data_IF_579240903490
#
_entry.id   IF_579240903490
#
_cell.length_a   1.000
_cell.length_b   1.000
_cell.length_c   1.000
_cell.angle_alpha   90.00
_cell.angle_beta   90.00
_cell.angle_gamma   90.00
#
_symmetry.space_group_name_H-M   'P 1'
#
loop_
_entity.id
_entity.type
_entity.pdbx_description
1 polymer ?
#
# COMPACT_ATOMS: atom_id res chain seq x y z
N UNK A 1 -17.39 7.01 -13.53
CA UNK A 1 -16.25 6.18 -12.64
C UNK A 1 -15.06 6.09 -13.50
N UNK A 2 -13.87 6.12 -12.69
CA UNK A 2 -12.68 6.40 -13.14
C UNK A 2 -11.86 5.21 -13.53
N UNK A 3 -11.31 5.23 -14.83
CA UNK A 3 -10.91 4.08 -14.99
C UNK A 3 -9.24 3.97 -15.32
N UNK A 4 -9.01 2.85 -14.74
CA UNK A 4 -7.84 2.68 -14.52
C UNK A 4 -6.67 1.82 -15.06
N UNK A 5 -5.86 1.69 -15.34
CA UNK A 5 -4.97 1.11 -16.73
C UNK A 5 -3.55 0.27 -16.14
N UNK A 6 -3.38 -0.85 -15.75
CA UNK A 6 -2.42 -1.63 -15.37
C UNK A 6 -2.12 -2.37 -16.30
N UNK A 7 -0.62 -2.75 -16.32
CA UNK A 7 0.09 -3.36 -17.59
C UNK A 7 0.76 -4.41 -17.11
N UNK A 8 0.38 -5.78 -17.47
CA UNK A 8 0.66 -7.02 -16.98
C UNK A 8 1.85 -7.17 -17.45
N UNK A 9 2.22 -6.49 -18.97
CA UNK A 9 3.77 -7.24 -19.83
C UNK A 9 5.12 -7.40 -18.59
N UNK A 10 5.81 -8.04 -19.40
CA UNK A 10 7.13 -7.81 -18.29
C UNK A 10 7.68 -6.44 -18.15
N UNK A 11 8.01 -6.48 -17.16
CA UNK A 11 8.92 -5.20 -16.61
C UNK A 11 10.30 -4.39 -17.43
N UNK A 12 10.25 -5.12 -18.22
CA UNK A 12 11.65 -4.65 -19.65
C UNK A 12 10.29 -3.85 -20.95
N UNK A 13 9.67 -4.90 -21.14
CA UNK A 13 8.49 -4.19 -21.89
C UNK A 13 7.84 -2.68 -21.42
N UNK A 14 7.45 -2.87 -20.43
CA UNK A 14 7.19 -1.56 -19.59
C UNK A 14 7.72 -0.61 -19.51
N UNK A 15 9.51 0.05 -19.35
CA UNK A 15 10.12 0.05 -19.26
C UNK A 15 11.00 0.14 -20.50
N UNK A 16 10.86 0.01 -21.70
CA UNK A 16 11.19 0.48 -22.85
C UNK A 16 9.64 1.48 -23.48
N UNK A 17 8.29 0.87 -23.06
CA UNK A 17 7.46 2.00 -23.46
C UNK A 17 6.28 1.58 -22.83
N UNK A 18 5.37 2.52 -22.36
CA UNK A 18 4.01 2.00 -21.95
C UNK A 18 3.39 3.26 -21.76
N UNK A 19 1.62 2.44 -21.89
CA UNK A 19 0.65 4.26 -21.96
C UNK A 19 0.82 4.83 -20.85
N UNK A 20 0.62 5.97 -21.39
CA UNK A 20 0.59 7.50 -20.46
C UNK A 20 -0.68 7.06 -18.87
N UNK A 21 -0.04 7.35 -18.01
CA UNK A 21 -1.11 6.83 -17.05
C UNK A 21 -0.60 4.82 -16.52
N UNK A 22 -0.59 4.34 -16.92
CA UNK A 22 -0.84 3.01 -16.88
C UNK A 22 -0.02 2.58 -15.53
N UNK A 23 0.01 2.02 -15.00
CA UNK A 23 0.97 1.00 -13.74
C UNK A 23 1.18 -0.50 -13.81
N UNK A 24 2.86 -0.38 -13.78
CA UNK A 24 3.38 -1.74 -14.15
C UNK A 24 2.34 -2.67 -13.47
N UNK A 25 2.15 -4.17 -13.13
CA UNK A 25 2.15 -4.95 -12.48
C UNK A 25 2.34 -6.19 -13.15
N UNK A 26 3.78 -6.53 -13.21
CA UNK A 26 4.26 -7.89 -14.32
C UNK A 26 3.46 -9.28 -13.91
N UNK A 27 2.98 -9.87 -15.01
CA UNK A 27 2.10 -10.93 -14.95
C UNK A 27 2.60 -12.14 -13.70
N UNK A 28 4.25 -11.94 -13.87
CA UNK A 28 5.32 -13.05 -13.04
C UNK A 28 5.18 -12.70 -11.79
N UNK A 29 4.78 -11.40 -11.08
CA UNK A 29 4.44 -10.93 -10.03
C UNK A 29 3.48 -10.89 -9.25
N UNK A 30 2.25 -10.86 -10.17
CA UNK A 30 0.64 -10.07 -9.50
C UNK A 30 0.05 -10.92 -8.21
N UNK A 31 0.87 -11.88 -7.46
CA UNK A 31 0.60 -12.45 -6.58
C UNK A 31 1.07 -11.88 -5.21
N UNK A 32 2.78 -11.40 -5.93
CA UNK A 32 3.04 -10.64 -5.31
C UNK A 32 2.71 -9.51 -4.74
N UNK A 33 2.54 -8.30 -5.83
CA UNK A 33 1.93 -7.56 -6.27
C UNK A 33 0.48 -7.07 -5.91
N UNK A 34 -0.55 -7.97 -5.96
CA UNK A 34 -1.60 -7.91 -6.11
C UNK A 34 -2.11 -6.71 -5.10
N UNK A 35 -1.21 -6.30 -3.74
CA UNK A 35 -1.81 -6.02 -2.45
C UNK A 35 -2.06 -4.44 -3.44
N UNK A 36 -1.00 -3.80 -4.42
CA UNK A 36 -0.80 -2.46 -4.81
C UNK A 36 -2.18 -2.10 -5.97
N UNK A 37 -2.97 -3.24 -6.00
CA UNK A 37 -4.45 -2.90 -7.34
C UNK A 37 -4.90 -1.93 -6.53
N UNK A 38 -5.73 -1.17 -7.74
CA UNK A 38 -6.68 -0.25 -7.04
C UNK A 38 -7.88 -0.58 -6.40
N UNK A 39 -8.36 0.59 -5.83
CA UNK A 39 -9.92 0.18 -5.28
C UNK A 39 -10.96 -0.57 -6.29
N UNK A 40 -11.80 -1.42 -5.43
CA UNK A 40 -13.15 -2.15 -6.44
C UNK A 40 -13.99 -1.58 -7.11
N UNK A 41 -14.33 -0.60 -6.58
CA UNK A 41 -14.91 0.50 -7.43
C UNK A 41 -14.24 1.32 -8.83
N UNK A 42 -13.75 1.01 -8.98
CA UNK A 42 -13.11 1.45 -10.14
C UNK A 42 -13.30 0.45 -11.84
N UNK A 43 -13.58 0.98 -12.41
CA UNK A 43 -13.25 0.10 -14.14
C UNK A 43 -11.59 0.24 -14.45
N UNK A 44 -11.30 -1.36 -14.42
CA UNK A 44 -10.05 -1.92 -14.54
C UNK A 44 -9.67 -2.24 -15.82
N UNK A 45 -8.67 -1.83 -16.92
CA UNK A 45 -8.25 -2.22 -17.91
C UNK A 45 -6.87 -2.55 -17.90
N UNK A 46 -6.61 -4.09 -17.86
CA UNK A 46 -5.35 -4.58 -18.01
C UNK A 46 -5.05 -5.10 -18.84
N UNK A 47 -3.80 -4.50 -19.87
CA UNK A 47 -2.99 -4.45 -20.82
C UNK A 47 -2.15 -6.16 -20.78
N UNK A 48 -2.19 -7.05 -21.51
CA UNK A 48 -1.06 -8.09 -21.57
C UNK A 48 -0.55 -8.70 -22.81
N UNK A 49 0.58 -9.27 -22.93
CA UNK A 49 1.07 -9.26 -24.15
C UNK A 49 0.44 -10.65 -25.33
N UNK A 50 0.27 -10.57 -26.31
CA UNK A 50 -0.23 -11.34 -27.55
C UNK A 50 -0.15 -13.12 -26.81
N UNK A 51 0.71 -13.31 -26.63
CA UNK A 51 1.07 -14.24 -26.09
C UNK A 51 1.04 -15.24 -25.18
N UNK A 52 -0.15 -14.38 -23.67
CA UNK A 52 -0.37 -14.47 -22.52
C UNK A 52 -1.75 -15.28 -22.73
N UNK A 53 -2.01 -16.43 -21.58
CA UNK A 53 -2.98 -17.04 -21.34
C UNK A 53 -4.42 -15.86 -20.99
N UNK A 54 -4.65 -15.24 -21.78
CA UNK A 54 -6.31 -14.10 -21.58
C UNK A 54 -6.75 -15.18 -20.73
N UNK A 55 -7.80 -16.47 -20.38
CA UNK A 55 -8.47 -16.80 -19.64
C UNK A 55 -7.98 -16.77 -18.27
N UNK A 56 -6.87 -17.02 -17.66
CA UNK A 56 -5.72 -17.10 -16.75
C UNK A 56 -5.88 -15.93 -16.10
N UNK A 57 -5.82 -14.95 -16.85
CA UNK A 57 -5.36 -13.33 -16.17
C UNK A 57 -6.69 -12.72 -16.11
N UNK A 58 -7.55 -12.76 -16.38
CA UNK A 58 -9.28 -13.40 -16.60
C UNK A 58 -10.06 -13.98 -15.15
N UNK A 59 -9.69 -14.92 -15.33
CA UNK A 59 -10.44 -15.54 -13.75
C UNK A 59 -9.21 -15.45 -12.60
N UNK A 60 -7.95 -14.64 -12.36
CA UNK A 60 -7.20 -14.15 -11.88
C UNK A 60 -7.71 -12.86 -11.09
N UNK A 61 -8.05 -11.96 -12.15
CA UNK A 61 -8.49 -10.75 -11.75
C UNK A 61 -9.93 -10.61 -11.45
N UNK A 62 -10.80 -11.35 -12.36
CA UNK A 62 -12.19 -11.90 -11.53
C UNK A 62 -12.18 -11.78 -9.77
N UNK A 63 -11.90 -12.02 -9.70
CA UNK A 63 -11.34 -12.74 -8.24
C UNK A 63 -11.23 -11.19 -6.45
N UNK A 64 -11.35 -10.22 -7.67
CA UNK A 64 -11.01 -9.19 -7.22
C UNK A 64 -12.46 -8.26 -6.96
N UNK A 65 -13.31 -8.54 -7.76
CA UNK A 65 -14.29 -7.93 -8.35
C UNK A 65 -14.37 -6.48 -8.17
N UNK A 66 -13.69 -6.04 -9.16
CA UNK A 66 -13.81 -4.58 -9.33
C UNK A 66 -15.07 -4.03 -10.01
N UNK A 67 -15.64 -2.87 -10.30
CA UNK A 67 -16.68 -2.15 -10.85
C UNK A 67 -16.62 -2.90 -12.62
N UNK A 68 -15.68 -2.95 -13.27
CA UNK A 68 -16.03 -3.17 -14.62
C UNK A 68 -13.84 -4.33 -14.72
N UNK A 69 -13.98 -5.10 -15.45
CA UNK A 69 -12.63 -5.83 -15.81
C UNK A 69 -13.03 -5.92 -17.38
N UNK A 70 -11.26 -5.73 -17.77
CA UNK A 70 -11.41 -5.31 -19.36
C UNK A 70 -10.13 -5.98 -20.00
N UNK A 71 -10.02 -6.84 -20.51
CA UNK A 71 -8.05 -7.54 -20.86
C UNK A 71 -8.21 -6.96 -21.96
N UNK A 72 -7.00 -6.75 -22.33
CA UNK A 72 -6.61 -6.49 -23.90
C UNK A 72 -5.55 -6.55 -24.44
N UNK A 73 -5.28 -6.86 -25.41
CA UNK A 73 -3.68 -7.17 -25.90
C UNK A 73 -3.16 -5.73 -25.90
N UNK A 74 -1.91 -5.53 -25.44
CA UNK A 74 -1.59 -4.06 -25.67
C UNK A 74 -0.75 -4.01 -27.28
N UNK A 75 -1.46 -3.44 -27.88
CA UNK A 75 -0.77 -2.43 -29.00
C UNK A 75 -0.08 -0.83 -28.94
N UNK A 76 1.28 -0.93 -29.80
CA UNK A 76 1.72 0.18 -29.70
C UNK A 76 0.75 1.26 -30.51
N UNK A 77 -0.06 1.71 -30.58
CA UNK A 77 -0.86 2.59 -31.20
C UNK A 77 -0.62 3.35 -30.62
N UNK A 78 0.12 4.47 -30.53
CA UNK A 78 0.03 5.68 -29.42
C UNK A 78 1.40 6.42 -29.30
N UNK A 79 1.32 7.57 -28.84
CA UNK A 79 2.75 8.04 -27.44
C UNK A 79 3.09 7.08 -26.91
N UNK A 80 3.83 6.22 -26.93
CA UNK A 80 4.94 5.47 -25.17
C UNK A 80 5.18 6.08 -24.43
N UNK A 81 5.06 6.53 -23.08
CA UNK A 81 6.00 7.31 -22.52
C UNK A 81 6.59 6.09 -21.78
N UNK A 82 7.61 6.39 -20.91
CA UNK A 82 8.85 6.54 -19.85
C UNK A 82 8.86 6.69 -18.83
N UNK A 83 7.89 7.89 -18.11
CA UNK A 83 7.80 8.10 -17.16
C UNK A 83 6.86 7.78 -16.79
N UNK A 84 7.15 7.06 -15.15
CA UNK A 84 6.10 6.06 -14.45
C UNK A 84 5.38 7.03 -13.15
N UNK A 85 3.81 7.06 -13.59
CA UNK A 85 3.06 7.48 -13.00
C UNK A 85 3.36 8.03 -11.33
N UNK A 86 3.21 9.07 -10.75
CA UNK A 86 4.00 9.83 -9.59
C UNK A 86 3.10 9.36 -8.23
N UNK A 87 1.97 8.74 -8.73
CA UNK A 87 1.14 8.20 -7.94
C UNK A 87 0.89 6.78 -7.45
N UNK A 88 0.10 6.56 -6.73
CA UNK A 88 -0.08 5.10 -6.45
C UNK A 88 -1.34 4.34 -7.20
N UNK A 89 -1.23 3.12 -7.03
CA UNK A 89 -2.39 2.52 -7.74
C UNK A 89 -3.69 2.58 -6.83
N UNK A 90 -2.99 2.43 -5.65
CA UNK A 90 -4.12 2.06 -4.52
C UNK A 90 -4.00 3.56 -3.85
N UNK A 91 -4.93 3.86 -3.18
CA UNK A 91 -5.27 4.70 -2.26
C UNK A 91 -5.12 4.19 -0.85
N UNK A 92 -4.61 5.28 0.41
CA UNK A 92 -3.84 5.11 1.63
C UNK A 92 -5.86 5.29 1.90
N UNK A 93 -5.95 4.79 3.63
CA UNK A 93 -6.71 5.42 4.30
C UNK A 93 -6.83 6.76 4.07
N UNK A 94 -8.38 7.28 3.79
CA UNK A 94 -8.79 8.39 3.64
C UNK A 94 -8.27 9.38 4.82
N UNK A 95 -8.98 9.03 6.19
CA UNK A 95 -8.80 9.87 7.52
C UNK A 95 -7.01 9.91 7.46
N UNK A 96 -6.37 8.90 7.43
CA UNK A 96 -5.18 9.24 7.77
C UNK A 96 -4.57 10.25 6.10
N UNK A 97 -4.87 9.90 5.18
CA UNK A 97 -4.34 11.36 4.21
C UNK A 97 -5.00 12.65 4.65
N UNK A 98 -6.15 12.62 4.91
CA UNK A 98 -6.82 13.85 5.55
C UNK A 98 -6.39 14.60 6.77
N UNK A 99 -5.76 13.66 7.54
CA UNK A 99 -5.56 13.94 9.22
C UNK A 99 -3.24 14.03 9.16
N UNK A 100 -2.84 13.54 8.15
CA UNK A 100 -1.24 13.25 8.26
C UNK A 100 -0.83 14.86 9.02
N UNK A 101 -1.16 15.91 7.61
CA UNK A 101 -0.22 17.14 7.46
C UNK A 101 -0.72 17.69 8.75
N UNK A 102 -2.02 18.05 9.37
CA UNK A 102 -1.67 18.37 10.54
C UNK A 102 -0.81 17.72 11.60
N UNK A 103 -0.55 16.19 11.69
CA UNK A 103 0.28 15.98 12.79
C UNK A 103 2.01 16.82 12.33
N UNK A 104 2.09 16.62 10.64
CA UNK A 104 3.71 16.73 10.22
C UNK A 104 3.94 18.16 10.53
N UNK A 105 2.60 19.23 10.32
CA UNK A 105 2.86 20.68 10.85
C UNK A 105 3.42 20.94 12.30
N UNK A 106 2.82 19.95 13.30
CA UNK A 106 3.00 19.93 14.93
C UNK A 106 4.05 19.35 15.54
N UNK A 107 4.90 18.25 13.88
CA UNK A 107 6.41 17.71 14.74
C UNK A 107 7.14 18.37 14.39
N UNK A 108 7.30 19.07 13.06
CA UNK A 108 8.42 19.35 12.61
C UNK A 108 9.77 19.24 12.11
N UNK A 109 9.40 17.62 11.87
CA UNK A 109 10.97 16.85 11.37
C UNK A 109 10.44 15.19 11.29
N UNK A 110 11.67 14.63 11.08
CA UNK A 110 11.49 13.18 10.81
C UNK A 110 11.21 12.63 12.10
N UNK A 111 9.96 11.63 12.06
CA UNK A 111 9.44 11.00 12.51
C UNK A 111 9.07 9.31 12.66
N UNK A 112 8.66 9.12 13.86
CA UNK A 112 8.61 7.57 13.61
C UNK A 112 6.99 7.33 14.08
N UNK A 113 6.55 6.54 12.71
CA UNK A 113 4.85 5.96 12.83
C UNK A 113 5.10 4.05 13.55
N UNK A 114 3.88 3.91 13.93
CA UNK A 114 3.93 2.58 14.08
C UNK A 114 2.27 1.98 13.80
N UNK A 115 2.32 1.20 12.44
CA UNK A 115 0.74 1.16 11.88
C UNK A 115 0.39 -0.57 12.87
N UNK A 116 -0.18 -0.39 13.45
CA UNK A 116 -1.37 -1.76 13.79
C UNK A 116 -2.16 -2.61 13.42
N UNK A 117 -1.99 -3.74 13.01
CA UNK A 117 -2.56 -4.56 12.01
C UNK A 117 -2.39 -3.97 10.27
N UNK A 118 -0.94 -3.75 10.23
CA UNK A 118 -0.58 -3.03 8.76
C UNK A 118 -0.71 -3.59 7.84
N UNK A 119 -1.34 -4.81 7.98
CA UNK A 119 -1.81 -5.62 6.87
C UNK A 119 -0.79 -5.71 5.48
N UNK A 120 -0.41 -5.26 4.20
CA UNK A 120 0.24 -5.31 3.41
C UNK A 120 1.02 -4.01 3.26
N UNK A 121 0.88 -2.91 4.39
CA UNK A 121 1.66 -1.68 4.47
C UNK A 121 1.11 -0.63 3.23
N UNK A 122 0.15 -0.57 2.15
CA UNK A 122 -0.28 0.73 1.66
C UNK A 122 -0.36 1.58 2.79
N UNK A 123 -1.05 1.59 4.13
CA UNK A 123 -0.54 2.78 4.63
C UNK A 123 0.99 3.14 4.95
N UNK A 124 1.75 2.31 5.58
CA UNK A 124 3.13 2.20 5.42
C UNK A 124 4.03 3.00 4.45
N UNK A 125 3.08 2.62 3.59
CA UNK A 125 4.34 3.25 2.14
C UNK A 125 3.69 4.26 1.87
N UNK A 126 2.34 4.70 2.29
CA UNK A 126 2.26 6.39 1.98
C UNK A 126 3.25 7.39 2.96
N UNK A 127 2.81 6.95 3.92
CA UNK A 127 3.60 7.57 5.35
C UNK A 127 5.35 7.64 4.98
N UNK A 128 5.83 6.20 4.33
CA UNK A 128 6.80 6.56 4.02
C UNK A 128 7.71 7.75 2.69
N UNK A 129 6.46 7.27 2.38
CA UNK A 129 6.76 8.11 0.70
C UNK A 129 7.22 9.62 1.22
N UNK A 130 6.07 10.23 2.24
CA UNK A 130 6.35 11.83 2.93
C UNK A 130 7.69 11.86 4.25
N UNK A 131 8.37 10.63 3.98
CA UNK A 131 9.76 10.85 5.07
C UNK A 131 9.75 9.84 6.05
N UNK A 132 8.36 9.68 6.64
CA UNK A 132 8.26 9.22 7.65
C UNK A 132 9.38 7.44 7.75
N UNK A 133 9.88 7.29 8.78
CA UNK A 133 10.16 5.73 9.37
C UNK A 133 9.06 5.26 10.27
N UNK A 134 8.17 3.49 9.64
CA UNK A 134 7.43 3.31 9.82
C UNK A 134 7.63 1.86 9.99
N UNK A 135 7.12 1.56 11.67
CA UNK A 135 6.85 -0.48 12.00
C UNK A 135 5.55 -0.48 11.78
N UNK A 136 5.71 -2.04 10.96
CA UNK A 136 4.16 -2.40 10.99
C UNK A 136 3.75 -3.63 11.79
N UNK A 137 3.09 -3.40 12.30
CA UNK A 137 2.66 -5.20 13.26
C UNK A 137 1.91 -5.70 12.86
N UNK A 138 2.50 -6.77 12.65
CA UNK A 138 1.34 -7.94 11.53
C UNK A 138 1.81 -9.63 11.95
N UNK A 139 0.31 -9.98 11.75
CA UNK A 139 0.88 -11.09 12.65
C UNK A 139 0.81 -12.49 10.99
N UNK A 140 0.53 -12.07 9.84
CA UNK A 140 0.68 -12.91 8.70
C UNK A 140 1.49 -12.87 7.68
N UNK A 141 2.50 -13.91 8.20
CA UNK A 141 3.84 -13.76 7.21
C UNK A 141 3.59 -13.06 5.10
N UNK A 142 2.41 -13.80 5.25
CA UNK A 142 2.26 -13.57 3.36
C UNK A 142 2.16 -12.24 3.33
N UNK A 143 1.70 -11.15 4.18
CA UNK A 143 1.08 -10.30 4.31
C UNK A 143 2.48 -8.92 4.08
N UNK A 144 3.09 -9.87 5.30
CA UNK A 144 5.05 -9.14 5.49
C UNK A 144 5.29 -9.03 4.04
N UNK A 145 5.28 -9.92 3.35
CA UNK A 145 6.05 -10.05 1.91
C UNK A 145 5.26 -9.90 1.32
N UNK A 146 4.45 -9.48 0.93
CA UNK A 146 3.56 -8.71 0.23
C UNK A 146 4.25 -6.97 0.10
N UNK A 147 4.23 -6.80 1.73
CA UNK A 147 4.39 -5.13 1.94
C UNK A 147 5.56 -5.45 1.56
N UNK A 148 6.57 -6.11 1.87
CA UNK A 148 7.91 -6.04 1.60
C UNK A 148 8.46 -5.38 0.05
N UNK A 149 7.41 -6.40 -0.81
CA UNK A 149 8.00 -6.51 -1.99
C UNK A 149 6.98 -4.73 -2.25
N UNK A 150 6.08 -4.49 -2.05
CA UNK A 150 5.74 -3.00 -2.15
C UNK A 150 6.45 -1.79 -1.67
N UNK A 151 6.80 -1.72 -0.48
CA UNK A 151 7.72 -1.11 -0.06
C UNK A 151 9.35 -0.88 -0.95
N UNK A 152 9.73 -1.80 -1.75
CA UNK A 152 10.93 -2.03 -3.01
C UNK A 152 10.17 -1.39 -3.80
N UNK A 153 8.69 -1.84 -4.39
CA UNK A 153 8.66 -1.31 -5.66
C UNK A 153 8.37 0.58 -5.73
N UNK A 154 7.88 0.55 -4.50
CA UNK A 154 7.67 2.16 -4.30
C UNK A 154 8.81 3.27 -3.48
N UNK A 155 10.29 2.20 -3.97
CA UNK A 155 11.37 3.00 -3.42
C UNK A 155 11.44 3.53 -1.72
N UNK A 156 11.06 3.15 -0.99
CA UNK A 156 11.08 3.08 0.84
C UNK A 156 11.19 2.14 1.67
N UNK A 157 11.64 1.40 1.25
CA UNK A 157 12.30 -0.16 1.92
C UNK A 157 13.11 0.19 2.93
N UNK A 158 13.79 1.16 2.80
CA UNK A 158 14.63 1.56 4.17
C UNK A 158 13.82 2.19 5.19
N UNK A 159 12.53 2.77 4.86
CA UNK A 159 11.65 3.10 6.37
C UNK A 159 10.81 2.58 6.47
N UNK A 160 10.71 1.27 5.38
CA UNK A 160 9.16 0.82 6.06
C UNK A 160 9.47 -1.14 7.25
N UNK A 161 9.25 -1.02 7.98
CA UNK A 161 10.19 -2.22 8.67
C UNK A 161 8.69 -3.31 9.45
N UNK A 162 8.78 -4.47 9.58
CA UNK A 162 7.66 -5.05 9.98
C UNK A 162 8.25 -6.19 10.93
N UNK A 163 7.82 -5.86 12.16
CA UNK A 163 7.31 -6.56 13.45
C UNK A 163 6.61 -7.96 13.50
N UNK A 164 6.80 -9.19 12.95
CA UNK A 164 5.87 -10.38 12.60
C UNK A 164 5.75 -10.44 14.49
N UNK A 165 4.38 -10.27 14.07
CA UNK A 165 4.20 -10.29 15.88
C UNK A 165 2.30 -10.30 16.10
N UNK A 166 1.35 -11.24 16.67
CA UNK A 166 0.35 -11.09 17.48
C UNK A 166 0.37 -10.29 18.67
N UNK A 167 -0.28 -9.32 18.72
CA UNK A 167 -0.46 -8.00 19.64
C UNK A 167 -1.28 -8.80 20.58
N UNK A 168 -1.79 -9.49 20.85
CA UNK A 168 -2.66 -10.87 21.44
C UNK A 168 -1.45 -11.24 22.47
N UNK A 169 -0.57 -11.84 21.91
CA UNK A 169 0.11 -12.65 23.06
C UNK A 169 1.49 -11.86 23.28
N UNK A 170 2.32 -10.79 22.62
CA UNK A 170 3.65 -10.16 22.66
C UNK A 170 3.15 -8.46 22.61
N UNK A 171 3.56 -7.76 23.31
CA UNK A 171 3.50 -6.13 23.06
C UNK A 171 4.83 -5.71 22.49
N UNK A 172 5.46 -5.67 21.84
CA UNK A 172 6.65 -5.73 21.83
C UNK A 172 6.90 -4.44 21.38
N UNK A 173 6.33 -3.27 22.00
CA UNK A 173 6.82 -1.61 22.24
C UNK A 173 6.55 -0.99 23.06
N UNK A 174 7.78 0.04 23.29
CA UNK A 174 7.86 0.77 24.29
C UNK A 174 6.90 1.68 24.22
N UNK A 175 6.13 2.08 26.05
CA UNK A 175 5.00 3.29 25.68
C UNK A 175 6.20 4.29 25.31
N UNK A 176 5.39 5.55 25.35
CA UNK A 176 5.83 6.90 24.61
C UNK A 176 6.92 6.62 23.82
N UNK A 177 7.20 6.38 22.51
CA UNK A 177 8.06 5.78 21.83
C UNK A 177 8.15 6.18 20.72
N UNK A 178 7.23 6.74 19.83
CA UNK A 178 6.75 7.00 19.11
C UNK A 178 5.70 8.01 18.82
N UNK A 179 5.81 8.56 17.31
CA UNK A 179 5.32 9.90 17.04
C UNK A 179 3.71 10.10 16.66
N UNK A 180 3.86 8.81 15.90
CA UNK A 180 2.19 8.00 15.30
C UNK A 180 1.99 7.43 15.71
N UNK A 181 1.06 7.22 16.13
CA UNK A 181 0.21 5.68 16.17
C UNK A 181 -1.33 5.59 15.08
N UNK A 182 -0.64 4.79 14.34
CA UNK A 182 -2.12 4.20 13.15
C UNK A 182 -2.74 3.46 13.31
N UNK A 183 -3.75 3.29 13.33
CA UNK A 183 -4.83 1.79 13.69
C UNK A 183 -5.95 1.87 12.76
N UNK A 184 -5.75 0.91 11.61
CA UNK A 184 -6.60 1.18 10.30
C UNK A 184 -7.30 -0.26 10.82
N UNK A 185 -8.74 0.00 10.69
CA UNK A 185 -9.56 -1.67 10.58
C UNK A 185 -9.38 -2.52 11.91
N UNK A 186 -8.12 -2.48 12.28
CA UNK A 186 -8.16 -3.17 13.89
C UNK A 186 -9.02 -2.58 14.64
N UNK A 187 -9.48 -3.99 15.65
CA UNK A 187 -10.38 -3.70 17.15
C UNK A 187 -9.62 -4.79 17.63
N UNK A 188 -8.63 -4.53 18.80
CA UNK A 188 -8.61 -5.20 19.69
C UNK A 188 -9.38 -5.00 21.12
N UNK A 189 -10.23 -5.00 21.67
CA UNK A 189 -10.61 -4.34 22.88
C UNK A 189 -9.56 -4.57 23.78
N UNK A 190 -9.33 -5.51 24.28
CA UNK A 190 -8.30 -5.66 25.39
C UNK A 190 -6.79 -5.20 25.63
N UNK A 191 -5.90 -4.85 24.20
CA UNK A 191 -4.97 -3.79 23.92
C UNK A 191 -5.54 -2.53 23.75
N UNK A 192 -6.68 -2.30 23.54
CA UNK A 192 -6.52 -0.61 23.35
C UNK A 192 -5.97 -0.28 24.60
N UNK A 193 -6.06 -0.65 25.48
CA UNK A 193 -5.68 1.20 26.73
C UNK A 193 -3.91 0.60 26.82
N UNK A 194 -3.36 -0.33 25.82
CA UNK A 194 -1.92 -0.48 26.28
C UNK A 194 -1.32 0.44 24.79
N UNK A 195 -2.05 0.03 23.65
CA UNK A 195 -1.90 1.46 22.39
C UNK A 195 -1.95 2.74 22.33
N UNK A 196 -3.21 3.15 23.44
CA UNK A 196 -2.80 4.42 23.76
C UNK A 196 -1.88 4.92 24.71
N UNK A 197 -1.03 4.28 25.13
CA UNK A 197 0.27 4.83 26.07
C UNK A 197 1.61 4.25 25.41
N UNK A 198 1.31 4.38 24.11
CA UNK A 198 2.70 4.30 22.96
C UNK A 198 2.65 5.65 21.86
N UNK A 199 1.84 6.45 21.76
CA UNK A 199 2.58 7.52 21.49
C UNK A 199 3.50 8.45 22.76
N UNK A 200 4.26 9.57 22.40
CA UNK A 200 4.76 10.13 23.43
C UNK A 200 3.90 11.36 23.83
N UNK A 201 3.82 11.47 25.09
CA UNK A 201 3.14 12.31 26.12
C UNK A 201 3.84 13.63 25.28
N UNK A 202 2.75 15.01 26.00
CA UNK A 202 3.07 16.10 26.33
C UNK A 202 3.25 16.87 25.04
N UNK A 203 2.11 16.55 24.35
CA UNK A 203 2.06 17.15 22.60
C UNK A 203 2.48 16.81 21.20
N UNK A 204 3.70 15.64 21.88
CA UNK A 204 4.75 15.50 20.72
C UNK A 204 3.89 13.79 20.14
N UNK A 205 3.53 13.13 20.84
CA UNK A 205 2.60 11.99 20.04
C UNK A 205 1.01 12.09 19.49
N UNK A 206 0.77 11.36 18.26
CA UNK A 206 -0.45 11.48 18.04
C UNK A 206 -0.70 10.30 17.66
N UNK A 207 -2.46 9.80 17.71
CA UNK A 207 -3.09 8.59 17.12
C UNK A 207 -4.25 9.09 16.03
N UNK A 208 -3.99 8.17 14.89
CA UNK A 208 -4.93 8.15 13.93
C UNK A 208 -5.90 6.79 14.16
N UNK A 209 -7.06 7.02 14.53
CA UNK A 209 -7.56 5.71 14.69
C UNK A 209 -9.00 5.61 13.48
N UNK A 210 -8.93 4.85 12.84
CA UNK A 210 -9.89 4.57 12.00
C UNK A 210 -10.78 3.11 12.11
N UNK A 211 -11.96 2.89 12.06
CA UNK A 211 -12.65 1.88 12.26
C UNK A 211 -14.47 1.72 11.79
N UNK A 212 -14.67 0.64 10.89
CA UNK A 212 -15.80 1.06 10.54
C UNK A 212 -17.00 -0.15 10.30
#
# INVERSE_FOLDING_TARGET
>A
MVNVVIDLRPKECYTEGHLEGSYSFPWENIKEESCGLPPRDVDLTALIEKEMDLHAVETYLNRFCFASLKVKVFEPNGNLVREVPKTTCWSPNLFLSDSIPLVESAIGGYSLALDVGSGTGRDMVFLASRGWNVIGIENRRRLIDQGVALSRKHGVSERVHYLHCDLKDLYPVKNESVDLLHVCRFLHRPSLQNLLKLPRKEGKGYLIYSHF
#
